data_IF_500416459772
#
_entry.id   IF_500416459772
#
_cell.length_a   1.000
_cell.length_b   1.000
_cell.length_c   1.000
_cell.angle_alpha   90.00
_cell.angle_beta   90.00
_cell.angle_gamma   90.00
#
_symmetry.space_group_name_H-M   'P 1'
#
loop_
_entity.id
_entity.type
_entity.pdbx_description
1 polymer ?
#
# COMPACT_ATOMS: atom_id res chain seq x y z
N UNK A 1 13.93 -2.48 6.82
CA UNK A 1 12.96 -1.75 6.63
C UNK A 1 12.23 -2.46 5.96
N UNK A 2 10.94 -2.69 6.34
CA UNK A 2 9.90 -3.52 5.17
C UNK A 2 8.49 -1.79 4.73
N UNK A 3 8.27 -1.64 4.03
CA UNK A 3 7.00 -0.93 3.78
C UNK A 3 5.59 -1.73 3.40
N UNK A 4 4.59 -1.14 3.61
CA UNK A 4 3.15 -1.27 2.99
C UNK A 4 2.54 -0.61 2.53
N UNK A 5 1.67 -0.85 1.80
CA UNK A 5 0.67 0.08 0.98
C UNK A 5 -1.02 0.26 1.75
N UNK A 6 -1.35 1.39 2.12
CA UNK A 6 -2.04 1.72 2.26
C UNK A 6 -3.39 2.41 1.18
N UNK A 7 -4.47 1.70 0.90
CA UNK A 7 -5.44 2.47 -0.07
C UNK A 7 -6.70 3.28 1.24
N UNK A 8 -6.37 4.84 0.67
CA UNK A 8 -7.38 5.51 1.58
C UNK A 8 -8.96 5.74 0.71
N UNK A 9 -8.98 4.29 0.42
CA UNK A 9 -10.49 4.98 -0.55
C UNK A 9 -11.85 6.11 0.24
N UNK A 10 -11.54 7.09 -0.07
CA UNK A 10 -12.96 8.45 0.39
C UNK A 10 -12.66 8.76 1.94
N UNK A 11 -11.75 8.55 2.50
CA UNK A 11 -10.44 9.27 3.37
C UNK A 11 -9.98 8.06 4.24
N UNK A 12 -9.41 8.82 5.67
CA UNK A 12 -8.23 8.18 6.73
C UNK A 12 -9.19 6.75 7.47
N UNK A 13 -10.61 6.93 7.35
CA UNK A 13 -11.53 6.15 7.73
C UNK A 13 -11.64 4.77 7.33
N UNK A 14 -11.77 4.78 5.93
CA UNK A 14 -11.91 3.87 4.70
C UNK A 14 -10.13 3.28 4.54
N UNK A 15 -9.43 3.89 5.33
CA UNK A 15 -8.27 2.78 4.92
C UNK A 15 -7.89 1.29 5.49
N UNK A 16 -7.63 0.88 3.84
CA UNK A 16 -6.91 -0.79 3.79
C UNK A 16 -5.69 -1.02 3.81
N UNK A 17 -5.31 -2.13 3.71
CA UNK A 17 -3.88 -2.45 3.64
C UNK A 17 -4.55 -3.21 2.54
N UNK A 18 -3.54 -2.57 1.08
CA UNK A 18 -3.45 -3.71 -0.41
C UNK A 18 -2.93 -4.53 -0.48
N UNK A 19 -3.30 -5.78 -1.05
CA UNK A 19 -3.33 -6.89 -1.00
C UNK A 19 -3.02 -7.28 -2.32
N UNK A 20 -2.75 -8.21 -2.67
CA UNK A 20 -2.83 -8.80 -4.09
C UNK A 20 -3.84 -10.11 -4.30
N UNK A 21 -4.51 -10.45 -5.58
CA UNK A 21 -5.28 -11.03 -6.01
C UNK A 21 -5.55 -11.99 -4.76
N UNK A 22 -4.88 -13.20 -4.26
CA UNK A 22 -4.26 -13.96 -3.83
C UNK A 22 -5.36 -13.87 -2.24
N UNK A 23 -5.09 -12.09 -2.09
CA UNK A 23 -5.64 -11.75 -0.55
C UNK A 23 -4.13 -11.79 0.18
N UNK A 24 -3.11 -11.88 -0.09
CA UNK A 24 -1.99 -11.67 0.50
C UNK A 24 -1.68 -10.09 0.59
N UNK A 25 -0.95 -9.38 1.98
CA UNK A 25 -0.30 -8.62 1.58
C UNK A 25 0.89 -7.59 1.03
N UNK A 26 0.29 -6.36 0.13
CA UNK A 26 1.99 -6.31 -0.44
C UNK A 26 2.72 -5.67 0.52
N UNK A 27 3.77 -6.49 0.93
CA UNK A 27 4.98 -5.42 1.47
C UNK A 27 6.22 -5.80 0.91
N UNK A 28 6.76 -4.55 0.89
CA UNK A 28 8.10 -4.30 0.17
C UNK A 28 9.52 -4.26 0.81
N UNK A 29 10.56 -4.86 0.45
CA UNK A 29 12.01 -4.09 1.22
C UNK A 29 12.53 -2.70 0.93
N UNK A 30 12.40 -2.46 -0.71
CA UNK A 30 12.58 -0.73 -1.18
C UNK A 30 11.28 0.00 -1.33
N UNK A 31 11.54 1.01 -1.03
CA UNK A 31 10.60 2.59 -0.57
C UNK A 31 10.35 2.80 -1.87
N UNK A 32 11.07 2.47 -3.21
CA UNK A 32 10.59 2.97 -4.56
C UNK A 32 9.60 2.15 -5.45
N UNK A 33 9.95 0.67 -4.80
CA UNK A 33 8.76 -0.15 -5.23
C UNK A 33 7.62 -0.38 -4.66
N UNK A 34 7.41 0.29 -3.43
CA UNK A 34 6.88 0.32 -3.20
C UNK A 34 5.71 1.76 -3.63
N UNK A 35 6.44 2.31 -3.67
CA UNK A 35 6.16 3.90 -4.16
C UNK A 35 5.56 3.87 -5.75
N UNK A 36 6.47 2.86 -6.44
CA UNK A 36 5.37 2.58 -7.75
C UNK A 36 4.28 1.83 -7.62
N UNK A 37 3.94 0.76 -6.47
CA UNK A 37 2.73 0.35 -6.60
C UNK A 37 1.72 1.20 -6.13
N UNK A 38 2.44 2.06 -4.91
CA UNK A 38 1.26 3.17 -4.43
C UNK A 38 0.38 4.06 -5.35
N UNK A 39 1.41 3.89 -6.68
CA UNK A 39 0.79 5.18 -7.78
C UNK A 39 0.16 4.11 -8.86
N UNK A 40 -0.27 3.22 -8.71
CA UNK A 40 -0.88 2.58 -9.47
C UNK A 40 -2.44 2.07 -8.57
N UNK A 41 -2.35 2.45 -7.17
CA UNK A 41 -3.60 2.33 -6.49
C UNK A 41 -4.67 3.70 -6.63
N UNK A 42 -6.11 3.84 -6.04
CA UNK A 42 -6.59 5.00 -6.33
C UNK A 42 -5.94 5.71 -5.70
N UNK A 43 -6.22 5.79 -4.24
CA UNK A 43 -5.49 6.49 -3.24
C UNK A 43 -4.58 5.53 -2.53
N UNK A 44 -3.58 5.67 -3.06
CA UNK A 44 -2.61 4.68 -2.23
C UNK A 44 -1.48 5.42 -1.17
N UNK A 45 -1.06 4.74 -0.32
CA UNK A 45 -0.14 5.35 0.95
C UNK A 45 0.81 4.66 1.06
N UNK A 46 2.19 4.80 1.39
CA UNK A 46 3.09 3.55 1.22
C UNK A 46 3.62 4.34 3.29
N UNK A 47 3.82 3.24 3.91
CA UNK A 47 3.59 3.41 5.05
C UNK A 47 4.96 2.41 5.94
N UNK A 48 6.09 3.01 6.59
CA UNK A 48 6.94 2.10 7.11
C UNK A 48 6.63 1.44 8.35
N UNK A 49 7.31 -0.16 8.31
CA UNK A 49 7.06 -0.83 9.39
C UNK A 49 7.91 -1.94 9.89
#
# INVERSE_FOLDING_TARGET
MSYLILELHGGPECAAICTDPDGNNLVFDDYAEAEKEAADCQDGRVIEI
#
